data_IF_127457522360
#
_entry.id   IF_127457522360
#
_cell.length_a   1.000
_cell.length_b   1.000
_cell.length_c   1.000
_cell.angle_alpha   90.00
_cell.angle_beta   90.00
_cell.angle_gamma   90.00
#
_symmetry.space_group_name_H-M   'P 1'
#
loop_
_entity.id
_entity.type
_entity.pdbx_description
1 polymer ?
#
# COMPACT_ATOMS: atom_id res chain seq x y z
N UNK A 1 13.94 -7.19 -2.47
CA UNK A 1 13.03 -7.53 -2.82
C UNK A 1 12.19 -8.43 -1.31
N UNK A 2 11.40 -8.14 -0.14
CA UNK A 2 11.19 -9.49 0.62
C UNK A 2 9.17 -9.42 0.36
N UNK A 3 9.43 -11.07 -0.39
CA UNK A 3 7.70 -11.17 -1.59
C UNK A 3 6.96 -12.45 -0.19
N UNK A 4 6.74 -12.25 0.54
CA UNK A 4 5.42 -13.13 1.22
C UNK A 4 4.41 -13.58 0.95
N UNK A 5 4.41 -15.01 0.62
CA UNK A 5 3.32 -15.72 -0.13
C UNK A 5 2.51 -16.88 1.16
N UNK A 6 0.94 -16.33 1.38
CA UNK A 6 0.13 -16.96 2.28
C UNK A 6 -1.42 -17.78 1.49
N UNK A 7 -1.14 -19.27 1.68
CA UNK A 7 -1.97 -19.89 0.91
C UNK A 7 -3.41 -19.31 2.06
N UNK A 8 -4.77 -19.49 1.72
CA UNK A 8 -5.88 -19.11 2.70
C UNK A 8 -5.90 -17.68 3.17
N UNK A 9 -5.04 -16.86 2.83
CA UNK A 9 -4.93 -15.34 3.35
C UNK A 9 -5.99 -14.55 2.39
N UNK A 10 -7.16 -13.91 2.92
CA UNK A 10 -7.66 -12.69 1.42
C UNK A 10 -6.87 -11.63 1.69
N UNK A 11 -7.67 -10.17 1.11
CA UNK A 11 -6.85 -9.62 1.61
C UNK A 11 -6.39 -8.54 2.76
N UNK A 12 -7.84 -8.69 3.04
CA UNK A 12 -7.52 -8.12 4.90
C UNK A 12 -6.33 -8.94 5.21
N UNK A 13 -6.57 -10.12 5.64
CA UNK A 13 -5.32 -11.36 6.74
C UNK A 13 -3.63 -10.47 5.69
N UNK A 14 -3.51 -10.32 4.35
CA UNK A 14 -2.61 -10.00 4.15
C UNK A 14 -2.05 -8.79 4.30
N UNK A 15 -2.44 -7.27 4.70
CA UNK A 15 -2.91 -6.32 4.89
C UNK A 15 -2.12 -6.15 6.63
N UNK A 16 -3.37 -7.14 7.49
CA UNK A 16 -2.52 -6.97 8.52
C UNK A 16 -1.37 -7.79 8.96
N UNK A 17 -0.76 -9.03 8.19
CA UNK A 17 0.42 -9.46 7.67
C UNK A 17 1.23 -8.51 7.81
N UNK A 18 0.78 -7.31 6.75
CA UNK A 18 1.91 -6.32 6.20
C UNK A 18 2.29 -5.43 7.65
N UNK A 19 1.35 -5.12 7.87
CA UNK A 19 1.50 -4.31 9.37
C UNK A 19 2.46 -4.54 10.40
N UNK A 20 2.01 -6.41 10.63
CA UNK A 20 2.70 -6.85 11.56
C UNK A 20 4.00 -7.37 11.97
N UNK A 21 4.34 -7.54 10.23
CA UNK A 21 5.67 -7.54 9.86
C UNK A 21 6.45 -6.53 10.05
N UNK A 22 5.99 -5.05 9.74
CA UNK A 22 6.94 -4.16 9.61
C UNK A 22 7.15 -3.65 11.34
N UNK A 23 5.96 -3.82 12.19
CA UNK A 23 5.77 -3.37 13.61
C UNK A 23 6.77 -4.48 14.42
N UNK A 24 6.96 -6.00 13.82
CA UNK A 24 7.85 -6.83 14.13
C UNK A 24 9.47 -6.39 14.14
N UNK A 25 10.13 -6.04 12.59
CA UNK A 25 10.98 -5.47 12.01
C UNK A 25 11.71 -4.32 12.73
N UNK A 26 10.91 -3.16 13.00
CA UNK A 26 10.78 -1.78 13.70
C UNK A 26 11.63 -2.29 14.81
N UNK A 27 10.42 -2.93 15.84
CA UNK A 27 10.67 -3.07 17.25
C UNK A 27 11.98 -3.73 17.77
N UNK A 28 12.54 -4.78 16.75
CA UNK A 28 13.40 -5.93 16.84
C UNK A 28 15.05 -4.84 16.37
N UNK A 29 14.61 -4.23 15.38
CA UNK A 29 15.84 -3.28 14.76
C UNK A 29 16.29 -2.37 16.14
N UNK A 30 15.28 -1.60 16.70
CA UNK A 30 15.22 -0.76 17.63
C UNK A 30 15.56 -1.28 19.10
N UNK A 31 15.48 -2.65 19.17
CA UNK A 31 15.96 -3.00 20.29
C UNK A 31 17.33 -3.87 20.16
N UNK A 32 17.93 -3.94 19.39
CA UNK A 32 18.91 -4.95 18.85
C UNK A 32 19.91 -3.70 18.95
N UNK A 33 19.95 -2.84 17.89
CA UNK A 33 20.54 -1.71 17.53
C UNK A 33 20.33 -0.18 18.21
N UNK A 34 20.10 -0.28 19.59
CA UNK A 34 20.06 0.52 20.02
C UNK A 34 21.15 1.86 19.91
N UNK A 35 21.97 1.37 19.84
CA UNK A 35 23.52 2.82 19.86
C UNK A 35 23.52 3.37 18.46
N UNK A 36 23.09 2.41 17.42
CA UNK A 36 22.93 3.37 15.84
C UNK A 36 22.11 4.07 15.80
N UNK A 37 20.54 3.18 16.70
CA UNK A 37 19.24 4.27 16.30
C UNK A 37 19.58 5.56 17.43
N UNK A 38 20.51 5.51 18.04
CA UNK A 38 20.26 6.93 18.83
C UNK A 38 21.44 7.67 18.36
N UNK A 39 22.45 7.20 17.69
CA UNK A 39 23.18 8.47 16.90
C UNK A 39 22.66 8.32 15.64
N UNK A 40 21.97 7.83 15.27
CA UNK A 40 20.98 8.00 13.69
C UNK A 40 19.99 9.58 14.45
N UNK A 41 19.52 9.31 15.35
CA UNK A 41 18.57 10.04 15.82
C UNK A 41 19.10 11.22 16.52
N UNK A 42 20.20 11.68 16.79
CA UNK A 42 21.04 12.87 17.06
C UNK A 42 21.17 13.08 15.76
N UNK A 43 21.58 12.69 14.70
CA UNK A 43 22.74 13.33 13.94
C UNK A 43 21.96 13.46 12.84
N UNK A 44 20.33 13.23 12.94
CA UNK A 44 19.24 13.69 11.85
C UNK A 44 18.65 14.88 12.26
N UNK A 45 18.66 14.68 14.03
CA UNK A 45 17.56 15.94 14.08
C UNK A 45 16.42 16.02 14.09
N UNK A 46 15.60 14.55 13.46
CA UNK A 46 14.83 14.80 12.84
C UNK A 46 13.70 14.41 13.52
N UNK A 47 13.29 13.84 14.68
CA UNK A 47 12.41 12.79 15.25
C UNK A 47 12.20 11.37 15.10
N UNK A 48 13.69 10.87 14.70
CA UNK A 48 13.59 9.45 13.84
C UNK A 48 12.98 8.80 14.90
N UNK A 49 12.99 8.94 16.56
CA UNK A 49 12.85 7.51 17.19
C UNK A 49 11.28 8.19 17.50
N UNK A 50 10.63 9.25 17.83
CA UNK A 50 9.16 9.48 17.51
C UNK A 50 8.38 8.93 16.86
N UNK A 51 9.29 9.13 15.34
CA UNK A 51 8.58 8.71 14.02
C UNK A 51 8.24 6.94 14.09
N UNK A 52 9.36 6.47 14.56
CA UNK A 52 9.59 4.68 14.46
C UNK A 52 8.53 4.08 15.58
N UNK A 53 8.36 5.00 17.11
CA UNK A 53 7.49 4.54 18.08
C UNK A 53 6.21 4.83 17.75
N UNK A 54 5.60 6.15 16.47
CA UNK A 54 4.46 6.42 16.61
C UNK A 54 3.60 5.38 15.67
N UNK A 55 4.40 4.81 14.95
CA UNK A 55 4.37 4.32 13.22
C UNK A 55 3.76 2.49 14.28
N UNK A 56 4.88 2.35 15.37
CA UNK A 56 4.41 0.98 15.94
C UNK A 56 3.33 1.35 17.09
N UNK A 57 2.85 2.30 17.65
CA UNK A 57 1.76 2.47 18.52
C UNK A 57 0.60 3.02 17.71
N UNK A 58 0.50 3.03 16.76
CA UNK A 58 -0.67 3.56 15.59
C UNK A 58 -0.97 2.22 15.04
N UNK A 59 -2.37 1.97 14.95
CA UNK A 59 -2.99 0.88 14.34
C UNK A 59 -2.85 1.39 13.17
N UNK A 60 -3.03 0.60 11.88
CA UNK A 60 -3.05 0.79 10.42
C UNK A 60 -4.45 0.96 10.07
N UNK A 61 -4.82 2.27 9.39
CA UNK A 61 -5.87 2.44 8.85
C UNK A 61 -6.07 1.94 7.53
N UNK A 62 -7.41 0.95 7.59
CA UNK A 62 -7.78 0.67 6.09
C UNK A 62 -8.69 1.99 4.83
N UNK A 63 -8.01 2.49 3.98
CA UNK A 63 -9.03 3.00 3.21
C UNK A 63 -9.46 3.07 1.98
N UNK A 64 -10.46 3.21 1.80
CA UNK A 64 -10.94 2.60 0.23
C UNK A 64 -10.44 3.75 -1.02
N UNK A 65 -9.76 3.29 -1.96
CA UNK A 65 -9.39 4.10 -2.97
C UNK A 65 -10.23 5.39 -3.85
N UNK A 66 -11.06 4.89 -3.61
CA UNK A 66 -12.50 5.97 -3.97
C UNK A 66 -12.44 6.98 -2.93
N UNK A 67 -12.63 7.12 -1.45
CA UNK A 67 -12.09 8.21 -0.61
C UNK A 67 -11.05 8.52 -0.30
N UNK A 68 -10.14 8.09 -0.87
CA UNK A 68 -8.69 8.21 -1.01
C UNK A 68 -8.46 9.57 -1.95
N UNK A 69 -9.39 9.35 -3.34
CA UNK A 69 -9.45 10.21 -4.25
C UNK A 69 -10.35 11.61 -4.15
N UNK A 70 -11.76 10.93 -3.17
CA UNK A 70 -12.62 12.37 -2.71
C UNK A 70 -11.85 13.10 -1.96
N UNK A 71 -11.09 12.60 -1.05
CA UNK A 71 -10.10 13.58 -0.08
C UNK A 71 -9.02 14.67 -0.29
N UNK A 72 -8.50 13.22 -1.30
CA UNK A 72 -7.43 14.95 -2.87
C UNK A 72 -7.64 15.21 -3.34
N UNK A 73 -9.28 15.24 -4.07
CA UNK A 73 -10.06 15.94 -4.79
C UNK A 73 -10.59 17.36 -4.46
N UNK A 74 -10.26 17.23 -2.90
CA UNK A 74 -11.13 18.46 -2.06
C UNK A 74 -10.13 19.60 -2.11
N UNK A 75 -8.81 19.77 -2.52
CA UNK A 75 -7.56 20.04 -2.10
C UNK A 75 -6.20 20.36 -3.59
N UNK A 76 -7.24 19.47 -4.65
CA UNK A 76 -6.31 19.45 -5.42
C UNK A 76 -5.58 20.26 -5.84
N UNK A 77 -5.76 21.53 -5.92
CA UNK A 77 -4.70 22.86 -6.05
C UNK A 77 -3.33 23.05 -5.42
N UNK A 78 -3.34 22.20 -4.72
CA UNK A 78 -2.12 22.27 -3.83
C UNK A 78 -1.16 21.12 -4.72
N UNK A 79 -1.49 20.24 -5.38
CA UNK A 79 -0.56 19.11 -6.02
C UNK A 79 -0.36 19.74 -7.23
N UNK A 80 0.91 19.28 -7.88
CA UNK A 80 1.59 19.40 -9.20
C UNK A 80 0.64 18.75 -10.16
N UNK A 81 0.06 17.46 -9.87
CA UNK A 81 -0.76 16.88 -10.58
C UNK A 81 -2.50 17.40 -10.09
N UNK A 82 -3.11 17.78 -10.82
CA UNK A 82 -4.24 18.37 -10.54
C UNK A 82 -5.49 17.82 -10.58
N UNK A 83 -5.05 16.91 -11.33
CA UNK A 83 -6.05 15.48 -12.12
C UNK A 83 -6.74 14.59 -11.99
N UNK A 84 -7.41 14.90 -10.10
CA UNK A 84 -7.41 13.92 -9.19
C UNK A 84 -9.03 13.34 -8.91
N UNK A 85 -9.04 12.58 -10.07
CA UNK A 85 -10.06 11.59 -10.55
C UNK A 85 -10.21 9.90 -10.44
N UNK A 86 -11.31 9.25 -10.14
CA UNK A 86 -10.95 7.42 -10.83
C UNK A 86 -10.39 7.62 -12.08
N UNK A 87 -9.30 6.53 -11.52
CA UNK A 87 -8.32 6.10 -12.63
C UNK A 87 -7.07 6.84 -12.44
N UNK A 88 -6.71 7.70 -11.58
CA UNK A 88 -5.47 7.98 -11.10
C UNK A 88 -4.52 7.36 -10.60
N UNK A 89 -3.23 7.01 -10.82
CA UNK A 89 -2.24 6.51 -9.50
C UNK A 89 -1.83 7.19 -9.04
N UNK A 90 -1.59 6.90 -7.53
CA UNK A 90 -1.53 8.00 -6.13
C UNK A 90 0.25 8.41 -6.65
N UNK A 91 0.47 9.30 -6.89
CA UNK A 91 1.81 10.05 -6.92
C UNK A 91 2.14 10.12 -5.65
N UNK A 92 3.45 10.06 -5.34
CA UNK A 92 4.42 10.82 -4.19
C UNK A 92 3.57 11.60 -3.00
N UNK A 93 3.58 12.78 -3.87
CA UNK A 93 2.77 13.90 -3.24
C UNK A 93 1.32 13.67 -2.70
N UNK A 94 0.04 12.88 -3.21
CA UNK A 94 -0.63 12.13 -2.86
C UNK A 94 -0.43 11.55 -1.76
N UNK A 95 0.06 10.48 -1.48
CA UNK A 95 0.25 9.71 -0.62
C UNK A 95 0.95 9.98 0.77
N UNK A 96 1.80 11.30 0.41
CA UNK A 96 2.38 11.72 1.87
C UNK A 96 1.97 12.82 2.44
N UNK A 97 0.29 13.42 1.32
CA UNK A 97 -0.92 14.07 1.99
C UNK A 97 -1.88 13.53 2.38
N UNK A 98 -2.03 11.88 2.01
CA UNK A 98 -2.81 11.36 2.95
C UNK A 98 -2.26 11.05 4.64
N UNK A 99 -1.01 10.43 4.31
CA UNK A 99 -0.64 9.98 5.39
C UNK A 99 -0.12 11.62 6.68
N UNK A 100 -0.26 12.37 6.18
CA UNK A 100 0.67 13.22 7.09
C UNK A 100 -0.30 14.18 7.28
N UNK A 101 -1.27 14.70 6.67
CA UNK A 101 -1.85 16.04 6.74
C UNK A 101 -3.56 15.17 6.88
N UNK A 102 -3.82 13.89 6.27
CA UNK A 102 -5.14 13.73 6.72
C UNK A 102 -5.11 12.81 7.19
N UNK A 103 -4.62 12.08 7.44
CA UNK A 103 -5.00 10.73 8.78
C UNK A 103 -3.78 10.81 9.80
N UNK A 104 -2.70 11.24 9.53
CA UNK A 104 -1.82 11.45 10.62
C UNK A 104 -1.39 10.09 10.67
N UNK A 105 -1.07 9.22 10.13
CA UNK A 105 -0.94 7.54 10.60
C UNK A 105 -0.42 6.89 9.08
N UNK A 106 0.21 5.84 9.77
CA UNK A 106 0.16 4.82 8.58
C UNK A 106 -1.13 4.48 8.01
N UNK A 107 -1.62 4.03 6.72
CA UNK A 107 -2.77 3.63 6.00
C UNK A 107 -2.75 2.63 5.21
N UNK A 108 -3.27 1.71 4.90
CA UNK A 108 -3.07 1.08 3.70
C UNK A 108 -4.73 1.53 2.69
N UNK A 109 -3.93 1.78 1.53
CA UNK A 109 -5.37 2.53 0.34
C UNK A 109 -5.51 0.90 -0.19
N UNK A 110 -6.75 0.04 -0.01
CA UNK A 110 -7.42 -0.43 -0.97
C UNK A 110 -8.03 -0.36 -1.99
N UNK A 111 -8.56 -1.80 -3.08
CA UNK A 111 -9.42 -1.63 -3.53
C UNK A 111 -8.81 -0.18 -5.41
N UNK A 112 -7.63 -0.78 -5.63
CA UNK A 112 -7.45 0.19 -6.54
C UNK A 112 -7.99 -0.02 -8.14
N UNK A 113 -8.27 0.74 -8.47
CA UNK A 113 -9.19 0.45 -10.53
C UNK A 113 -7.93 -0.51 -11.06
N UNK A 114 -8.72 -2.01 -11.43
CA UNK A 114 -8.13 -2.81 -12.50
C UNK A 114 -7.27 -2.51 -13.47
N UNK A 115 -7.57 -0.89 -14.18
CA UNK A 115 -7.05 -0.86 -15.39
C UNK A 115 -5.49 -0.48 -15.90
N UNK A 116 -5.23 0.11 -14.60
CA UNK A 116 -3.45 0.07 -14.05
C UNK A 116 -2.57 -1.09 -13.06
N UNK A 117 -3.54 -1.61 -12.38
CA UNK A 117 -3.16 -2.84 -11.75
C UNK A 117 -2.75 -4.38 -12.54
N UNK A 118 -1.87 -5.09 -12.07
CA UNK A 118 -1.57 -6.52 -12.57
C UNK A 118 -2.51 -7.46 -12.63
N UNK A 119 -2.50 -8.49 -13.78
CA UNK A 119 -3.20 -9.19 -14.17
C UNK A 119 -3.68 -10.16 -12.75
N UNK A 120 -2.47 -10.49 -12.36
CA UNK A 120 -2.82 -11.53 -11.33
C UNK A 120 -3.68 -11.53 -9.95
N UNK A 121 -3.72 -9.85 -10.11
CA UNK A 121 -4.74 -8.98 -8.69
C UNK A 121 -6.07 -9.73 -8.66
N UNK A 122 -6.67 -10.34 -7.96
CA UNK A 122 -8.18 -10.71 -7.73
C UNK A 122 -9.15 -9.47 -7.97
N UNK A 123 -9.82 -9.38 -8.87
CA UNK A 123 -11.12 -8.55 -9.32
C UNK A 123 -12.13 -8.68 -8.45
N UNK A 124 -12.69 -7.68 -8.17
CA UNK A 124 -13.72 -7.51 -6.99
C UNK A 124 -15.30 -7.21 -7.47
N UNK A 125 -16.40 -7.67 -6.82
CA UNK A 125 -17.68 -8.05 -7.29
C UNK A 125 -17.97 -6.36 -8.51
N UNK A 126 -17.64 -5.55 -7.85
CA UNK A 126 -17.91 -4.49 -8.56
C UNK A 126 -16.91 -4.17 -10.20
N UNK A 127 -16.81 -5.33 -10.86
CA UNK A 127 -15.64 -5.36 -12.53
C UNK A 127 -14.40 -4.02 -12.62
N UNK A 128 -14.52 -3.49 -11.37
CA UNK A 128 -13.77 -2.08 -11.97
C UNK A 128 -12.74 -2.24 -10.97
N UNK A 129 -12.66 -2.78 -9.70
CA UNK A 129 -11.63 -2.39 -9.07
C UNK A 129 -10.93 -3.61 -9.06
N UNK A 130 -9.42 -3.99 -8.30
CA UNK A 130 -8.53 -5.49 -7.51
C UNK A 130 -8.65 -5.25 -6.64
N UNK A 131 -8.86 -6.43 -5.68
CA UNK A 131 -8.41 -6.31 -4.04
C UNK A 131 -6.96 -6.93 -3.86
N UNK A 132 -5.99 -5.18 -4.31
CA UNK A 132 -4.88 -4.60 -3.73
C UNK A 132 -4.66 -3.90 -2.66
N UNK A 133 -3.72 -3.72 -2.21
CA UNK A 133 -3.62 -2.58 -1.28
C UNK A 133 -2.30 -2.18 -1.55
N UNK A 134 -1.93 -0.79 -1.05
CA UNK A 134 -0.46 -0.06 -0.71
C UNK A 134 -0.47 0.43 0.23
N UNK A 135 0.40 0.03 1.03
CA UNK A 135 0.39 0.81 2.82
C UNK A 135 1.49 1.57 2.44
N UNK A 136 0.96 2.67 2.91
CA UNK A 136 1.24 4.20 2.90
C UNK A 136 2.23 4.92 4.54
N UNK A 137 3.23 5.30 4.82
CA UNK A 137 4.23 5.59 5.61
C UNK A 137 4.30 7.19 5.25
N UNK A 138 4.30 8.11 6.60
CA UNK A 138 4.76 9.36 6.58
C UNK A 138 5.95 9.58 6.25
N UNK A 139 5.94 10.82 5.73
CA UNK A 139 7.71 10.77 4.98
C UNK A 139 8.37 10.49 3.78
N UNK A 140 7.73 9.04 3.73
CA UNK A 140 8.35 7.94 2.67
C UNK A 140 7.28 7.91 1.13
N UNK A 141 6.05 7.81 1.68
CA UNK A 141 4.64 7.01 0.48
C UNK A 141 4.89 5.65 0.82
N UNK A 142 4.59 5.12 -0.42
CA UNK A 142 4.22 3.90 -0.44
C UNK A 142 5.77 3.02 -0.17
N UNK A 143 5.61 1.87 1.33
CA UNK A 143 6.14 1.16 1.90
C UNK A 143 6.29 -0.67 0.96
N UNK A 144 5.08 -1.02 1.48
CA UNK A 144 4.15 -2.24 0.65
C UNK A 144 3.51 -1.83 -0.32
N UNK A 145 3.76 -2.69 -1.27
CA UNK A 145 2.65 -3.24 -2.27
C UNK A 145 1.96 -4.91 -2.41
N UNK A 146 0.86 -4.65 -2.19
CA UNK A 146 0.38 -6.22 -2.63
C UNK A 146 -1.13 -6.02 -3.14
N UNK A 147 -1.78 -7.71 -2.93
CA UNK A 147 -3.13 -8.04 -3.40
C UNK A 147 -3.84 -8.80 -2.91
N UNK A 148 -4.50 -9.49 -3.04
CA UNK A 148 -5.11 -11.03 -3.15
C UNK A 148 -5.21 -11.38 -4.15
N UNK A 149 -4.83 -12.70 -4.27
CA UNK A 149 -4.69 -12.97 -6.04
C UNK A 149 -5.83 -13.72 -6.76
N UNK A 150 -6.42 -13.60 -7.54
CA UNK A 150 -7.15 -14.04 -8.76
C UNK A 150 -7.11 -15.69 -8.63
N UNK A 151 -7.84 -16.40 -8.09
CA UNK A 151 -7.48 -18.08 -7.69
C UNK A 151 -9.15 -18.68 -8.73
N UNK A 152 -9.64 -17.42 -9.42
CA UNK A 152 -10.83 -18.09 -10.32
C UNK A 152 -10.28 -17.70 -11.61
N UNK A 153 -10.17 -19.37 -12.35
CA UNK A 153 -9.18 -19.55 -13.56
C UNK A 153 -9.72 -19.01 -14.49
N UNK A 154 -11.28 -19.14 -14.76
CA UNK A 154 -11.83 -17.96 -16.18
C UNK A 154 -11.39 -16.64 -15.98
N UNK A 155 -11.67 -16.21 -14.94
CA UNK A 155 -11.46 -14.68 -14.58
C UNK A 155 -9.58 -14.16 -14.79
N UNK A 156 -8.94 -15.22 -14.45
CA UNK A 156 -7.36 -15.09 -14.52
C UNK A 156 -7.24 -15.12 -16.04
N UNK A 157 -7.60 -16.02 -16.49
CA UNK A 157 -7.53 -16.29 -18.14
C UNK A 157 -8.14 -15.13 -19.04
N UNK A 158 -9.52 -14.64 -18.31
CA UNK A 158 -10.07 -13.33 -19.66
C UNK A 158 -9.46 -12.32 -19.23
N UNK A 159 -8.94 -11.89 -17.83
CA UNK A 159 -7.63 -10.92 -17.78
C UNK A 159 -6.48 -11.00 -18.30
N UNK A 160 -5.36 -12.38 -18.75
CA UNK A 160 -4.63 -12.04 -19.32
C UNK A 160 -5.08 -12.07 -20.79
N UNK A 161 -6.06 -12.43 -21.11
CA UNK A 161 -6.26 -12.23 -22.50
C UNK A 161 -6.82 -10.86 -22.72
N UNK A 162 -7.11 -10.26 -21.92
CA UNK A 162 -7.89 -8.50 -22.21
C UNK A 162 -6.63 -7.68 -22.05
N UNK A 163 -5.49 -7.97 -21.27
CA UNK A 163 -3.92 -7.31 -21.46
C UNK A 163 -3.04 -7.88 -22.20
N UNK A 164 -3.63 -8.97 -23.65
CA UNK A 164 -2.80 -9.67 -24.59
C UNK A 164 -1.82 -10.18 -24.13
N UNK A 165 -1.28 -10.94 -23.00
CA UNK A 165 -0.30 -11.76 -22.02
C UNK A 165 -0.30 -13.20 -22.53
N UNK A 166 1.16 -13.67 -23.24
CA UNK A 166 0.78 -14.98 -23.88
C UNK A 166 0.88 -16.25 -22.64
N UNK A 167 -0.04 -16.76 -23.41
CA UNK A 167 -0.80 -17.68 -22.38
C UNK A 167 -0.14 -19.02 -22.18
N UNK A 168 0.95 -19.12 -23.48
CA UNK A 168 1.88 -20.44 -22.80
C UNK A 168 3.41 -20.33 -22.08
N UNK A 169 3.42 -18.97 -21.81
CA UNK A 169 4.78 -18.26 -21.09
C UNK A 169 3.91 -18.82 -19.39
N UNK A 170 2.78 -18.76 -19.12
CA UNK A 170 2.34 -18.60 -17.76
C UNK A 170 1.28 -20.25 -17.71
N UNK A 171 1.89 -20.91 -18.29
CA UNK A 171 0.96 -22.04 -17.99
C UNK A 171 1.10 -23.38 -17.09
N UNK A 172 2.08 -22.94 -16.40
CA UNK A 172 2.74 -23.77 -14.78
C UNK A 172 1.98 -23.81 -13.97
#
# INVERSE_FOLDING_TARGET
MIEPEIAFYDLKDTIELADDMLKVVIRNTMHKHKREIEFLNDYTNNGLLERLQHFIDTPLQIVEYTEAIEKLSQVKDIFENKDIKYGLDLGSEHEKYLTEQVYKAPIAVINFPKDFKAFYMKQNDDNKSVASFDLLVPGIGELIGGSQRECDYDKLVARVNELKIDQEDLQW
#
